data_IF_882268546502
#
_entry.id   IF_882268546502
#
_cell.length_a   1.000
_cell.length_b   1.000
_cell.length_c   1.000
_cell.angle_alpha   90.00
_cell.angle_beta   90.00
_cell.angle_gamma   90.00
#
_symmetry.space_group_name_H-M   'P 1'
#
loop_
_entity.id
_entity.type
_entity.pdbx_description
1 polymer ?
#
# COMPACT_ATOMS: atom_id res chain seq x y z
N UNK A 1 14.27 9.59 17.03
CA UNK A 1 13.25 9.01 16.18
C UNK A 1 13.63 8.25 15.05
N UNK A 2 13.22 6.85 14.64
CA UNK A 2 13.51 5.96 13.15
C UNK A 2 12.89 6.61 12.27
N UNK A 3 13.71 6.68 11.44
CA UNK A 3 13.62 7.00 9.93
C UNK A 3 12.40 5.70 9.76
N UNK A 4 11.38 5.61 8.88
CA UNK A 4 10.83 4.66 8.29
C UNK A 4 11.87 4.14 6.66
N UNK A 5 12.61 4.78 6.03
CA UNK A 5 13.65 4.07 5.66
C UNK A 5 14.62 3.13 5.93
N UNK A 6 14.35 1.82 5.94
CA UNK A 6 15.36 0.76 6.30
C UNK A 6 16.37 0.52 5.18
N UNK A 7 17.63 0.79 4.77
CA UNK A 7 18.69 0.62 4.27
C UNK A 7 18.46 -0.86 3.86
N UNK A 8 18.45 -1.78 5.05
CA UNK A 8 18.82 -3.22 5.53
C UNK A 8 17.91 -3.42 4.23
N UNK A 9 16.52 -3.26 4.28
CA UNK A 9 15.59 -3.88 2.97
C UNK A 9 15.38 -3.42 1.47
N UNK A 10 16.18 -2.74 1.37
CA UNK A 10 16.62 -2.01 -0.20
C UNK A 10 16.72 -2.99 -1.20
N UNK A 11 17.69 -3.61 -1.06
CA UNK A 11 17.86 -4.94 -1.95
C UNK A 11 16.69 -5.93 -2.06
N UNK A 12 15.75 -5.97 -1.16
CA UNK A 12 14.64 -6.52 -0.95
C UNK A 12 13.43 -6.22 -1.68
N UNK A 13 13.42 -5.12 -1.63
CA UNK A 13 12.40 -3.65 -2.39
C UNK A 13 12.50 -3.75 -3.91
N UNK A 14 13.63 -3.99 -3.70
CA UNK A 14 14.15 -4.14 -5.24
C UNK A 14 14.15 -5.14 -6.40
N UNK A 15 14.02 -6.55 -5.26
CA UNK A 15 14.09 -7.97 -5.92
C UNK A 15 12.27 -7.73 -6.05
N UNK A 16 12.33 -7.82 -4.74
CA UNK A 16 10.42 -7.59 -5.38
C UNK A 16 9.69 -6.97 -6.65
N UNK A 17 10.03 -5.54 -6.69
CA UNK A 17 9.32 -4.63 -7.94
C UNK A 17 10.10 -5.36 -9.25
N UNK A 18 11.05 -6.30 -9.14
CA UNK A 18 10.93 -7.23 -10.36
C UNK A 18 10.48 -8.34 -10.71
N UNK A 19 9.99 -9.33 -9.63
CA UNK A 19 9.12 -10.37 -9.16
C UNK A 19 7.36 -9.58 -8.74
N UNK A 20 6.74 -8.33 -9.05
CA UNK A 20 5.78 -8.48 -8.86
C UNK A 20 4.76 -9.20 -9.36
N UNK A 21 3.48 -9.64 -9.06
CA UNK A 21 2.56 -10.63 -9.11
C UNK A 21 1.61 -9.75 -10.22
N UNK A 22 1.15 -10.82 -10.84
CA UNK A 22 0.22 -10.45 -11.81
C UNK A 22 -0.59 -9.21 -11.50
N UNK A 23 -1.02 -9.14 -10.42
CA UNK A 23 -2.18 -8.07 -9.80
C UNK A 23 -1.52 -6.73 -9.50
N UNK A 24 0.13 -6.98 -8.42
CA UNK A 24 0.32 -5.89 -8.37
C UNK A 24 0.45 -5.16 -9.70
N UNK A 25 1.42 -5.86 -10.57
CA UNK A 25 1.68 -5.30 -12.01
C UNK A 25 0.02 -4.48 -13.16
N UNK A 26 -0.86 -4.74 -12.59
CA UNK A 26 -2.00 -4.54 -13.20
C UNK A 26 -2.10 -3.15 -12.66
N UNK A 27 -2.38 -3.59 -11.55
CA UNK A 27 -2.54 -2.23 -10.75
C UNK A 27 -1.63 -0.92 -10.64
N UNK A 28 -0.30 -1.05 -10.91
CA UNK A 28 0.70 -0.25 -10.96
C UNK A 28 0.52 0.42 -12.48
N UNK A 29 1.42 -0.62 -13.46
CA UNK A 29 1.09 -0.32 -14.93
C UNK A 29 0.06 0.32 -15.42
N UNK A 30 -1.57 0.25 -15.26
CA UNK A 30 -2.34 0.20 -15.53
C UNK A 30 -3.28 1.47 -15.16
N UNK A 31 -2.87 1.89 -13.65
CA UNK A 31 -3.40 3.05 -13.22
C UNK A 31 -2.23 3.69 -12.35
N UNK A 32 -1.83 3.22 -11.08
CA UNK A 32 -1.09 3.57 -10.18
C UNK A 32 -0.07 4.62 -10.59
N UNK A 33 0.80 4.27 -11.62
CA UNK A 33 1.73 4.71 -12.51
C UNK A 33 1.82 6.02 -13.10
N UNK A 34 0.42 6.31 -13.57
CA UNK A 34 0.29 7.65 -13.92
C UNK A 34 -1.00 8.29 -13.08
N UNK A 35 -1.31 8.15 -12.04
CA UNK A 35 -2.18 8.40 -10.99
C UNK A 35 -1.77 10.09 -10.69
N UNK A 36 -2.67 11.08 -10.52
CA UNK A 36 -1.94 12.43 -10.20
C UNK A 36 -1.06 12.27 -9.06
N UNK A 37 -1.87 11.62 -8.31
CA UNK A 37 -1.13 11.82 -6.90
C UNK A 37 0.02 10.85 -6.67
N UNK A 38 1.19 11.01 -6.61
CA UNK A 38 2.65 10.12 -6.78
C UNK A 38 2.29 8.86 -5.72
N UNK A 39 2.46 7.53 -6.25
CA UNK A 39 2.69 6.37 -5.34
C UNK A 39 3.58 6.08 -6.13
N UNK A 40 4.37 5.18 -4.99
CA UNK A 40 5.44 4.14 -4.84
C UNK A 40 5.28 2.88 -5.32
N UNK A 41 5.82 1.91 -5.24
CA UNK A 41 5.88 0.83 -5.20
C UNK A 41 7.07 -0.38 -4.32
N UNK A 42 6.49 -0.89 -3.89
CA UNK A 42 7.53 -1.70 -3.09
C UNK A 42 8.24 -0.77 -2.16
N UNK A 43 7.50 -0.22 -1.51
CA UNK A 43 8.53 0.87 -0.89
C UNK A 43 8.58 0.17 0.69
N UNK A 44 9.85 0.87 1.07
CA UNK A 44 10.12 0.32 2.57
C UNK A 44 10.14 1.49 3.90
N UNK A 45 9.45 0.95 4.38
CA UNK A 45 9.08 1.77 5.74
C UNK A 45 9.54 1.02 6.84
N UNK A 46 10.17 1.22 7.77
CA UNK A 46 10.54 0.97 8.67
C UNK A 46 11.50 -0.43 8.70
N UNK A 47 10.72 -1.51 8.80
CA UNK A 47 10.97 -3.03 9.24
C UNK A 47 9.73 -3.82 7.83
N UNK A 48 9.30 -3.39 7.18
CA UNK A 48 8.04 -3.22 6.33
C UNK A 48 8.61 -3.21 5.10
N UNK A 49 8.30 -3.54 4.16
CA UNK A 49 7.92 -3.28 2.49
C UNK A 49 6.17 -3.56 2.38
N UNK A 50 6.04 -1.79 1.77
CA UNK A 50 4.59 -2.18 1.56
C UNK A 50 4.54 -2.53 0.00
N UNK A 51 2.89 -2.88 -0.45
CA UNK A 51 2.80 -2.75 -1.83
C UNK A 51 2.72 -1.62 -2.61
N UNK A 52 2.42 -0.35 -1.86
CA UNK A 52 2.19 0.65 -2.89
C UNK A 52 2.37 1.82 -1.86
N UNK A 53 2.50 3.33 -1.92
CA UNK A 53 2.77 4.36 -1.10
C UNK A 53 2.29 5.38 -1.59
N UNK A 54 1.82 6.31 -0.79
CA UNK A 54 2.28 7.83 -1.02
C UNK A 54 2.05 8.46 -0.21
N UNK A 55 3.42 9.22 -0.10
CA UNK A 55 3.93 10.37 1.08
C UNK A 55 2.64 11.46 1.08
N UNK A 56 1.94 11.79 0.28
CA UNK A 56 1.28 13.09 -0.35
C UNK A 56 -0.17 12.72 0.23
N UNK A 57 -0.52 11.57 -0.03
CA UNK A 57 -1.93 11.06 0.42
C UNK A 57 -1.85 10.41 2.16
N UNK A 58 -0.56 9.91 2.45
CA UNK A 58 -0.13 9.48 3.50
C UNK A 58 -1.14 8.06 3.40
N UNK A 59 -0.99 7.04 2.39
CA UNK A 59 -1.63 6.22 1.82
C UNK A 59 -1.26 4.92 1.62
N UNK A 60 -1.50 4.02 2.45
CA UNK A 60 -0.67 2.68 2.20
C UNK A 60 -1.81 1.82 1.49
N UNK A 61 -1.07 0.85 0.46
CA UNK A 61 -2.21 0.06 -0.46
C UNK A 61 -1.51 -1.25 -0.47
N UNK A 62 -2.19 -2.08 -0.06
CA UNK A 62 -1.91 -3.92 0.69
C UNK A 62 -2.65 -4.66 -0.70
N UNK A 63 -2.18 -5.25 -1.33
CA UNK A 63 -2.96 -6.63 -2.12
C UNK A 63 -3.01 -8.30 -1.28
N UNK A 64 -3.67 -8.17 -0.79
CA UNK A 64 -4.06 -9.11 -0.04
C UNK A 64 -4.63 -10.55 -0.89
N UNK A 65 -3.52 -11.91 -1.00
CA UNK A 65 -3.93 -13.06 -1.65
C UNK A 65 -5.17 -13.64 -0.84
N UNK A 66 -5.79 -14.95 -1.74
CA UNK A 66 -7.04 -15.10 -1.09
C UNK A 66 -6.54 -16.50 -0.59
N UNK A 67 -5.42 -16.27 0.40
CA UNK A 67 -5.18 -17.71 1.13
C UNK A 67 -5.25 -17.42 3.17
N UNK A 68 -6.26 -18.90 3.25
CA UNK A 68 -6.64 -19.00 4.61
C UNK A 68 -5.36 -17.75 5.23
N UNK A 69 -5.42 -17.36 5.99
CA UNK A 69 -4.59 -17.05 7.15
C UNK A 69 -4.91 -17.38 8.33
N UNK A 70 -3.80 -18.21 9.17
CA UNK A 70 -3.81 -18.56 10.32
C UNK A 70 -3.54 -17.66 11.42
N UNK A 71 -4.11 -18.04 12.65
CA UNK A 71 -4.16 -16.90 13.74
C UNK A 71 -2.64 -15.99 13.75
N UNK A 72 -1.57 -16.71 13.99
CA UNK A 72 -0.12 -16.23 13.97
C UNK A 72 -0.28 -14.95 12.63
N UNK A 73 -0.58 -15.15 11.67
CA UNK A 73 -0.35 -14.50 10.59
C UNK A 73 -1.64 -12.88 10.55
N UNK A 74 -2.35 -13.10 11.26
CA UNK A 74 -3.68 -12.44 11.49
C UNK A 74 -2.74 -11.34 12.34
N UNK A 75 -2.18 -11.98 13.87
CA UNK A 75 -1.68 -11.06 14.73
C UNK A 75 -0.40 -10.37 14.07
N UNK A 76 0.44 -10.78 13.14
CA UNK A 76 1.88 -10.18 12.55
C UNK A 76 0.86 -8.89 11.87
N UNK A 77 0.03 -9.19 10.92
CA UNK A 77 -0.47 -8.24 10.13
C UNK A 77 -1.07 -7.13 11.05
N UNK A 78 -1.90 -6.78 12.13
CA UNK A 78 -2.19 -6.29 13.13
C UNK A 78 -1.21 -5.21 13.71
N UNK A 79 0.00 -5.98 13.96
CA UNK A 79 1.24 -5.23 14.35
C UNK A 79 1.77 -3.97 13.13
N UNK A 80 1.56 -5.08 11.65
CA UNK A 80 1.91 -4.48 11.14
C UNK A 80 1.08 -3.00 10.22
N UNK A 81 0.27 -3.18 10.38
CA UNK A 81 -0.72 -2.06 10.38
C UNK A 81 -0.77 -1.29 11.56
N UNK A 82 -0.69 -1.63 13.02
CA UNK A 82 -0.11 -0.53 13.58
C UNK A 82 0.39 0.84 13.98
N UNK A 83 1.53 -0.17 13.58
CA UNK A 83 3.31 0.39 13.08
C UNK A 83 3.30 1.43 12.16
N UNK A 84 2.05 0.85 10.71
CA UNK A 84 2.22 1.89 9.90
C UNK A 84 1.07 3.18 10.21
N UNK A 85 -0.21 2.75 10.93
CA UNK A 85 -0.97 3.97 11.31
C UNK A 85 0.01 5.06 12.63
N UNK A 86 1.10 4.36 13.26
CA UNK A 86 1.40 4.96 14.15
C UNK A 86 2.33 6.52 13.43
N UNK A 87 2.68 6.52 12.00
CA UNK A 87 3.35 7.37 11.36
C UNK A 87 2.22 7.99 10.56
N UNK A 88 0.89 8.17 10.75
CA UNK A 88 -0.40 9.04 10.08
C UNK A 88 -0.80 8.46 9.02
N UNK A 89 -0.22 7.14 8.93
CA UNK A 89 -0.63 6.46 7.42
C UNK A 89 -1.81 5.67 7.46
N UNK A 90 -2.77 5.94 6.77
CA UNK A 90 -4.15 5.01 6.65
C UNK A 90 -3.71 3.58 5.50
N UNK A 91 -3.85 2.77 5.84
CA UNK A 91 -3.37 1.21 5.21
C UNK A 91 -4.57 0.82 4.70
N UNK A 92 -5.12 0.77 3.77
CA UNK A 92 -6.17 -0.12 3.00
C UNK A 92 -5.93 -1.38 2.02
N UNK A 93 -6.66 -2.12 2.39
CA UNK A 93 -6.55 -3.95 2.00
C UNK A 93 -7.34 -4.07 0.73
N UNK A 94 -6.98 -4.55 -0.40
CA UNK A 94 -7.36 -4.98 -1.69
C UNK A 94 -7.25 -6.37 -2.14
N UNK A 95 -8.66 -7.11 -2.03
CA UNK A 95 -8.17 -8.82 -2.36
C UNK A 95 -8.06 -8.61 -3.62
N UNK A 96 -6.62 -9.63 -3.70
CA UNK A 96 -5.66 -9.56 -5.43
C UNK A 96 -7.39 -10.27 -6.31
N UNK A 97 -8.45 -11.18 -6.00
CA UNK A 97 -9.19 -11.17 -7.36
C UNK A 97 -9.58 -10.01 -7.26
N UNK A 98 -10.47 -9.47 -6.44
CA UNK A 98 -10.77 -7.22 -6.70
C UNK A 98 -10.06 -6.96 -7.87
N UNK A 99 -8.64 -7.12 -7.61
CA UNK A 99 -7.72 -6.26 -9.19
C UNK A 99 -8.70 -6.99 -10.18
N UNK A 100 -8.78 -8.89 -10.58
CA UNK A 100 -8.24 -9.45 -11.15
C UNK A 100 -9.98 -8.96 -11.91
N UNK A 101 -10.99 -8.95 -10.73
CA UNK A 101 -12.18 -9.36 -11.35
C UNK A 101 -13.25 -7.84 -11.54
N UNK A 102 -12.91 -6.70 -10.76
CA UNK A 102 -13.44 -5.27 -10.41
C UNK A 102 -12.59 -4.63 -10.33
N UNK A 103 -11.61 -4.13 -11.39
CA UNK A 103 -10.40 -3.08 -11.57
C UNK A 103 -10.95 -1.91 -11.30
N UNK A 104 -11.96 -1.54 -12.52
CA UNK A 104 -12.88 -0.57 -12.49
C UNK A 104 -13.07 0.24 -10.73
N UNK A 105 -13.91 -0.77 -10.32
CA UNK A 105 -14.38 -0.48 -8.80
C UNK A 105 -12.95 -0.33 -7.56
N UNK A 106 -12.29 -1.19 -7.78
CA UNK A 106 -10.61 -0.78 -7.46
C UNK A 106 -10.08 0.54 -7.88
N UNK A 107 -10.16 0.75 -8.63
CA UNK A 107 -9.48 2.47 -9.17
C UNK A 107 -10.27 3.11 -8.22
N UNK A 108 -12.21 3.14 -8.37
CA UNK A 108 -12.54 4.12 -7.55
C UNK A 108 -12.28 3.80 -6.25
N UNK A 109 -12.22 3.03 -5.71
CA UNK A 109 -11.97 2.71 -4.42
C UNK A 109 -10.98 3.65 -3.58
N UNK A 110 -9.51 3.15 -4.68
CA UNK A 110 -8.11 4.31 -4.25
C UNK A 110 -8.34 5.78 -4.76
N UNK A 111 -8.96 6.16 -5.50
CA UNK A 111 -9.56 7.51 -5.91
C UNK A 111 -10.04 7.74 -4.34
N UNK A 112 -11.17 7.77 -4.33
CA UNK A 112 -11.89 7.83 -3.19
C UNK A 112 -10.99 8.28 -1.51
N UNK A 113 -10.46 6.82 -1.87
CA UNK A 113 -9.74 7.29 -0.23
C UNK A 113 -8.43 8.51 -0.25
N UNK A 114 -7.81 8.26 -1.71
CA UNK A 114 -6.79 10.10 -1.94
C UNK A 114 -7.78 10.75 -1.76
N UNK A 115 -8.64 10.61 -2.36
CA UNK A 115 -9.48 12.19 -2.22
C UNK A 115 -9.63 12.13 -0.47
N UNK A 116 -10.31 11.85 0.05
CA UNK A 116 -10.87 11.31 1.74
C UNK A 116 -9.44 11.78 2.56
N UNK A 117 -7.80 11.30 2.27
CA UNK A 117 -6.87 11.52 2.93
C UNK A 117 -6.85 13.13 2.50
N UNK A 118 -6.53 13.99 1.18
CA UNK A 118 -6.40 14.89 1.02
C UNK A 118 -7.01 16.22 1.28
N UNK A 119 -8.70 15.64 1.73
CA UNK A 119 -9.45 16.44 2.23
C UNK A 119 -9.57 16.85 3.77
N UNK A 120 -9.15 15.96 4.24
CA UNK A 120 -8.52 15.77 5.69
C UNK A 120 -7.32 16.49 6.57
N UNK A 121 -6.64 16.46 5.16
CA UNK A 121 -5.54 17.61 5.24
C UNK A 121 -5.96 18.41 5.17
N UNK A 122 -6.63 19.09 4.45
CA UNK A 122 -6.69 20.26 4.27
C UNK A 122 -7.42 21.04 5.26
N UNK A 123 -8.60 20.23 5.90
CA UNK A 123 -9.05 20.49 7.32
C UNK A 123 -8.57 20.39 8.48
N UNK A 124 -7.14 20.51 8.54
CA UNK A 124 -6.38 20.04 9.86
C UNK A 124 -5.69 21.59 10.17
N UNK A 125 -6.35 22.90 9.30
CA UNK A 125 -5.60 23.88 9.24
C UNK A 125 -6.56 25.12 10.83
#
# INVERSE_FOLDING_TARGET
>A
MQSKHNKQLVPFAKQLRKEMTKEERHLWYDFLRTYPVRFLRQKVLGKYIVDFYSAQAKLVIELDGSQHYEDIKAEKDAERTAFLEGYGLTVIRIPNNEVTRNFRGVCEYIDDAVRQSLSQKSEDF
#
